data_IF_811730905987
#
_entry.id   IF_811730905987
#
_cell.length_a   1.000
_cell.length_b   1.000
_cell.length_c   1.000
_cell.angle_alpha   90.00
_cell.angle_beta   90.00
_cell.angle_gamma   90.00
#
_symmetry.space_group_name_H-M   'P 1'
#
loop_
_entity.id
_entity.type
_entity.pdbx_description
1 polymer ?
#
# COMPACT_ATOMS: atom_id res chain seq x y z
N UNK A 1 3.52 -18.94 22.37
CA UNK A 1 4.04 -19.58 21.44
C UNK A 1 3.74 -19.27 20.40
N UNK A 2 2.56 -19.12 20.09
CA UNK A 2 2.20 -18.71 18.39
C UNK A 2 2.43 -17.61 18.11
N UNK A 3 2.60 -16.35 19.14
CA UNK A 3 3.33 -15.04 18.66
C UNK A 3 4.23 -15.08 18.69
N UNK A 4 5.19 -16.25 18.80
CA UNK A 4 6.90 -16.62 18.62
C UNK A 4 6.61 -16.33 16.70
N UNK A 5 5.98 -17.37 16.39
CA UNK A 5 5.75 -17.81 15.18
C UNK A 5 5.57 -17.01 14.84
N UNK A 6 4.33 -15.85 14.72
CA UNK A 6 4.21 -14.50 14.49
C UNK A 6 4.90 -13.37 13.86
N UNK A 7 5.76 -13.47 15.35
CA UNK A 7 6.69 -12.12 15.23
C UNK A 7 7.84 -12.23 14.14
N UNK A 8 8.04 -13.68 13.80
CA UNK A 8 9.41 -14.07 13.17
C UNK A 8 8.76 -13.52 11.74
N UNK A 9 7.34 -14.02 11.24
CA UNK A 9 6.73 -14.26 9.87
C UNK A 9 6.49 -12.54 9.88
N UNK A 10 7.09 -11.34 10.66
CA UNK A 10 6.89 -9.95 10.53
C UNK A 10 8.08 -9.80 10.99
N UNK A 11 9.55 -10.02 11.07
CA UNK A 11 10.46 -9.73 11.30
C UNK A 11 10.89 -8.23 10.77
N UNK A 12 10.85 -8.26 9.21
CA UNK A 12 10.52 -6.89 8.71
C UNK A 12 9.67 -5.89 9.08
N UNK A 13 8.88 -6.18 9.99
CA UNK A 13 7.61 -5.55 10.46
C UNK A 13 6.80 -5.46 9.41
N UNK A 14 5.77 -4.31 9.36
CA UNK A 14 4.68 -3.75 8.92
C UNK A 14 5.12 -2.26 8.29
N UNK A 15 6.41 -1.94 8.05
CA UNK A 15 6.80 -0.12 7.70
C UNK A 15 6.81 -0.14 6.14
N UNK A 16 6.35 -1.50 5.64
CA UNK A 16 6.38 -1.19 3.90
C UNK A 16 4.59 -0.71 3.66
N UNK A 17 5.10 -0.18 2.07
CA UNK A 17 3.74 -0.05 1.78
C UNK A 17 4.25 0.16 0.07
N UNK A 18 2.60 0.71 -0.35
CA UNK A 18 3.02 0.64 -1.88
C UNK A 18 2.26 2.39 -2.12
N UNK A 19 2.90 2.75 -3.24
CA UNK A 19 2.49 3.94 -3.69
C UNK A 19 1.35 3.95 -5.30
N UNK A 20 -0.01 4.11 -5.05
CA UNK A 20 -0.87 4.22 -6.65
C UNK A 20 -1.19 4.85 -7.13
N UNK A 21 0.11 6.38 -7.02
CA UNK A 21 0.13 7.23 -7.80
C UNK A 21 0.43 8.56 -7.19
N UNK A 22 0.14 9.87 -7.75
CA UNK A 22 0.03 11.20 -7.38
C UNK A 22 -1.36 11.98 -7.88
N UNK A 23 -1.71 12.94 -7.28
CA UNK A 23 -2.98 13.36 -7.77
C UNK A 23 -3.06 15.05 -7.04
N UNK A 24 -3.51 15.13 -8.00
CA UNK A 24 -4.13 16.82 -8.08
C UNK A 24 -4.80 17.62 -6.90
N UNK A 25 -5.60 16.37 -5.90
CA UNK A 25 -6.30 16.70 -5.35
C UNK A 25 -6.09 15.77 -3.73
N UNK A 26 -6.49 16.10 -2.99
CA UNK A 26 -6.86 15.06 -1.57
C UNK A 26 -7.87 14.56 -1.99
N UNK A 27 -9.01 14.77 -2.74
CA UNK A 27 -10.18 13.99 -2.76
C UNK A 27 -9.76 13.07 -3.79
N UNK A 28 -9.02 13.35 -4.97
CA UNK A 28 -8.81 12.38 -6.14
C UNK A 28 -7.88 11.13 -5.82
N UNK A 29 -6.80 11.24 -4.94
CA UNK A 29 -5.74 10.33 -3.98
C UNK A 29 -7.17 9.48 -3.22
N UNK A 30 -7.91 9.76 -1.94
CA UNK A 30 -9.04 9.22 -1.61
C UNK A 30 -9.63 7.98 -2.77
N UNK A 31 -10.37 8.50 -3.07
CA UNK A 31 -11.32 7.75 -4.36
C UNK A 31 -10.10 6.84 -4.73
N UNK A 32 -9.36 7.33 -5.29
CA UNK A 32 -8.03 6.12 -5.87
C UNK A 32 -7.82 5.53 -4.74
N UNK A 33 -7.75 5.93 -3.55
CA UNK A 33 -7.25 4.25 -2.59
C UNK A 33 -8.64 3.60 -2.30
N UNK A 34 -9.76 4.04 -2.53
CA UNK A 34 -11.22 3.01 -2.00
C UNK A 34 -11.10 2.56 -3.19
N UNK A 35 -11.03 2.53 -4.54
CA UNK A 35 -11.84 1.98 -5.77
C UNK A 35 -10.06 0.71 -5.66
N UNK A 36 -8.87 1.17 -5.03
CA UNK A 36 -8.00 0.10 -5.46
C UNK A 36 -8.11 -0.84 -4.53
N UNK A 37 -8.30 -0.66 -3.20
CA UNK A 37 -8.70 -1.32 -2.36
C UNK A 37 -9.21 -2.57 -2.45
N UNK A 38 -11.06 -2.08 -3.02
CA UNK A 38 -11.79 -3.02 -3.37
C UNK A 38 -11.65 -3.93 -4.36
N UNK A 39 -10.78 -3.15 -5.51
CA UNK A 39 -10.14 -4.25 -6.69
C UNK A 39 -8.78 -5.43 -6.00
N UNK A 40 -7.87 -5.52 -5.07
CA UNK A 40 -7.18 -5.62 -4.58
C UNK A 40 -7.33 -6.07 -2.82
N UNK A 41 -8.46 -6.61 -2.71
CA UNK A 41 -8.63 -6.69 -1.44
C UNK A 41 -7.41 -7.97 -0.90
N UNK A 42 -7.25 -9.00 -1.79
CA UNK A 42 -6.27 -10.11 -1.55
C UNK A 42 -4.92 -9.54 -0.28
N UNK A 43 -4.44 -8.54 -0.96
CA UNK A 43 -2.99 -8.07 -0.82
C UNK A 43 -3.57 -6.60 0.08
N UNK A 44 -4.19 -6.22 0.34
CA UNK A 44 -4.39 -4.54 0.17
C UNK A 44 -5.70 -4.32 1.79
N UNK A 45 -6.27 -5.68 2.10
CA UNK A 45 -7.11 -5.28 2.86
C UNK A 45 -6.43 -5.42 4.55
N UNK A 46 -6.76 -4.57 5.01
CA UNK A 46 -6.05 -4.67 6.69
C UNK A 46 -4.93 -3.55 6.57
N UNK A 47 -4.35 -2.99 5.43
CA UNK A 47 -3.69 -1.80 4.72
C UNK A 47 -4.18 -0.64 5.83
N UNK A 48 -2.82 -0.03 5.49
CA UNK A 48 -3.79 1.63 6.30
C UNK A 48 -3.81 2.96 5.18
N UNK A 49 -4.71 2.91 4.49
CA UNK A 49 -5.02 4.34 3.52
C UNK A 49 -4.06 5.72 4.14
N UNK A 50 -3.17 6.59 3.45
CA UNK A 50 -2.99 7.46 3.69
C UNK A 50 -2.71 8.63 2.33
N UNK A 51 -3.04 9.45 2.67
CA UNK A 51 -2.73 10.47 1.40
C UNK A 51 -1.39 11.71 1.92
N UNK A 52 -0.35 11.10 1.05
CA UNK A 52 0.68 11.99 1.80
C UNK A 52 0.88 13.26 0.93
N UNK A 53 0.73 14.81 1.24
CA UNK A 53 0.83 15.88 0.70
C UNK A 53 2.06 16.46 0.52
N UNK A 54 2.56 16.67 -0.34
CA UNK A 54 4.01 17.50 -1.13
C UNK A 54 3.75 18.12 -2.06
N UNK A 55 4.86 19.33 -2.59
CA UNK A 55 4.44 19.96 -3.19
C UNK A 55 4.19 20.03 -4.58
N UNK A 56 4.30 18.30 -5.11
CA UNK A 56 3.73 17.77 -6.30
C UNK A 56 2.85 17.33 -6.19
N UNK A 57 2.10 17.23 -4.93
CA UNK A 57 0.16 16.73 -5.36
C UNK A 57 0.08 15.90 -4.05
N UNK A 58 -0.81 15.31 -4.15
CA UNK A 58 -1.25 14.27 -3.32
C UNK A 58 -0.53 12.29 -3.26
N UNK A 59 -0.10 12.10 -2.56
CA UNK A 59 0.34 10.65 -3.06
C UNK A 59 -0.75 10.14 -2.35
N UNK A 60 -1.16 9.05 -3.08
CA UNK A 60 -1.96 7.18 -2.43
C UNK A 60 -1.27 6.64 -2.05
N UNK A 61 -1.19 6.58 -0.71
CA UNK A 61 -0.11 5.17 -0.48
C UNK A 61 -1.29 4.04 0.64
N UNK A 62 -0.58 2.71 0.47
CA UNK A 62 -1.35 2.19 1.06
C UNK A 62 0.04 1.43 2.15
N UNK A 63 -0.45 1.63 3.38
CA UNK A 63 1.14 1.59 4.17
C UNK A 63 0.76 0.42 5.28
N UNK A 64 1.54 0.01 6.11
CA UNK A 64 1.54 -1.08 6.84
C UNK A 64 1.60 -2.31 6.70
N UNK A 65 2.07 -2.72 5.57
CA UNK A 65 2.31 -3.53 5.07
C UNK A 65 3.75 -4.39 5.22
N UNK A 66 4.14 -5.62 5.48
CA UNK A 66 5.12 -6.70 5.31
C UNK A 66 5.90 -6.32 3.52
N UNK A 67 7.14 -6.30 3.64
CA UNK A 67 7.95 -5.92 2.53
C UNK A 67 7.24 -6.94 1.13
N UNK A 68 7.22 -8.19 1.85
CA UNK A 68 6.74 -9.48 1.41
C UNK A 68 5.27 -8.85 0.40
N UNK A 69 4.33 -8.38 1.36
CA UNK A 69 3.15 -8.21 0.94
C UNK A 69 3.33 -7.07 -0.11
N UNK A 70 3.89 -5.84 0.56
CA UNK A 70 3.55 -5.03 -0.67
C UNK A 70 4.70 -5.57 -1.70
N UNK A 71 5.43 -5.97 -2.03
CA UNK A 71 5.95 -6.14 -3.61
C UNK A 71 5.16 -7.24 -4.19
N UNK A 72 4.08 -8.15 -3.65
CA UNK A 72 2.94 -9.16 -4.26
C UNK A 72 2.09 -7.97 -4.64
N UNK A 73 1.62 -7.12 -3.86
CA UNK A 73 0.65 -5.72 -4.28
C UNK A 73 0.74 -5.31 -5.69
N UNK A 74 2.15 -4.94 -5.48
CA UNK A 74 2.76 -3.96 -6.48
C UNK A 74 2.87 -4.90 -7.78
N UNK A 75 3.04 -6.14 -7.76
CA UNK A 75 2.74 -7.19 -8.76
C UNK A 75 1.48 -7.22 -9.18
N UNK A 76 0.63 -7.58 -8.30
CA UNK A 76 -0.80 -7.83 -9.30
C UNK A 76 -1.27 -6.52 -9.38
N UNK A 77 -1.35 -5.28 -9.01
CA UNK A 77 -1.32 -3.96 -9.09
C UNK A 77 -0.79 -4.09 -10.32
N UNK A 78 0.06 -3.96 -11.38
CA UNK A 78 0.85 -3.45 -12.45
C UNK A 78 0.13 -4.52 -13.48
N UNK A 79 -0.32 -5.56 -13.26
CA UNK A 79 -0.57 -6.32 -14.05
C UNK A 79 -2.51 -6.20 -14.09
N UNK A 80 -2.70 -5.45 -13.54
CA UNK A 80 -4.19 -4.31 -13.72
C UNK A 80 -3.62 -3.85 -14.24
N UNK A 81 -3.20 -3.05 -15.09
CA UNK A 81 -2.11 -1.27 -15.22
C UNK A 81 -2.31 -0.60 -14.41
N UNK A 82 -2.54 -0.50 -13.11
CA UNK A 82 -2.01 0.12 -11.98
C UNK A 82 -1.00 0.75 -11.32
N UNK A 83 -0.75 1.92 -11.89
CA UNK A 83 0.50 2.35 -11.09
C UNK A 83 0.56 1.67 -10.04
N UNK A 84 2.01 1.32 -9.67
CA UNK A 84 2.18 0.98 -8.45
C UNK A 84 3.99 0.67 -8.50
N UNK A 85 4.49 1.52 -7.33
CA UNK A 85 5.93 1.09 -6.25
C UNK A 85 5.95 0.95 -5.18
N UNK A 86 7.09 0.37 -4.43
CA UNK A 86 6.78 0.02 -2.93
C UNK A 86 7.47 1.43 -2.35
N UNK A 87 6.99 1.35 -1.27
CA UNK A 87 7.65 2.40 -0.60
C UNK A 87 7.61 1.64 0.98
N UNK A 88 9.34 1.86 1.46
CA UNK A 88 9.93 1.30 1.82
C UNK A 88 10.92 2.70 3.55
N UNK A 89 10.83 1.69 4.59
CA UNK A 89 11.77 2.47 5.76
C UNK A 89 12.93 3.30 5.02
#
# INVERSE_FOLDING_TARGET
KTEVVTRISTSGGRHWGVNVGRYTSRYKAERVLLKTALAEMATLDGSLRKVVRSSRGFDANFMGLTRETADLACRRLKARNVTCFMVGP
#
